data_IF_142444761457
#
_entry.id   IF_142444761457
#
_cell.length_a   1.000
_cell.length_b   1.000
_cell.length_c   1.000
_cell.angle_alpha   90.00
_cell.angle_beta   90.00
_cell.angle_gamma   90.00
#
_symmetry.space_group_name_H-M   'P 1'
#
loop_
_entity.id
_entity.type
_entity.pdbx_description
1 polymer ?
#
# COMPACT_ATOMS: atom_id res chain seq x y z
N UNK A 1 -24.19 39.81 12.29
CA UNK A 1 -23.33 39.80 11.09
C UNK A 1 -23.62 38.28 10.68
N UNK A 2 -24.30 38.26 9.53
CA UNK A 2 -24.19 36.13 9.12
C UNK A 2 -23.34 36.46 8.27
N UNK A 3 -21.94 35.37 8.54
CA UNK A 3 -21.08 35.45 7.44
C UNK A 3 -21.19 34.04 6.93
N UNK A 4 -21.57 34.20 5.58
CA UNK A 4 -21.63 32.91 5.00
C UNK A 4 -20.40 31.88 4.64
N UNK A 5 -19.67 32.14 4.86
CA UNK A 5 -18.27 31.17 5.29
C UNK A 5 -17.90 31.01 6.51
N UNK A 6 -18.62 30.41 7.14
CA UNK A 6 -18.24 29.98 9.04
C UNK A 6 -17.31 28.72 8.64
N UNK A 7 -17.45 27.87 7.98
CA UNK A 7 -16.05 26.85 7.84
C UNK A 7 -14.90 27.35 7.40
N UNK A 8 -13.91 27.67 7.85
CA UNK A 8 -12.52 28.28 7.04
C UNK A 8 -11.50 27.73 7.75
N UNK A 9 -10.15 27.82 7.15
CA UNK A 9 -8.95 27.32 7.17
C UNK A 9 -7.95 27.86 8.76
N UNK A 10 -8.70 29.02 8.90
CA UNK A 10 -8.29 29.68 10.40
C UNK A 10 -8.34 29.06 11.56
N UNK A 11 -9.77 28.86 11.52
CA UNK A 11 -10.62 27.96 12.63
C UNK A 11 -10.20 26.55 12.40
N UNK A 12 -10.13 26.07 11.84
CA UNK A 12 -9.36 24.55 11.32
C UNK A 12 -8.01 24.93 11.59
N UNK A 13 -6.88 25.18 11.53
CA UNK A 13 -5.81 25.78 12.16
C UNK A 13 -5.80 25.63 13.77
N UNK A 14 -6.81 26.13 14.41
CA UNK A 14 -6.67 26.27 15.57
C UNK A 14 -7.52 25.46 16.32
N UNK A 15 -8.67 24.47 15.77
CA UNK A 15 -9.21 22.97 16.14
C UNK A 15 -7.81 22.35 16.05
N UNK A 16 -6.81 22.35 15.04
CA UNK A 16 -5.87 21.24 14.95
C UNK A 16 -4.84 21.43 16.29
N UNK A 17 -4.51 22.69 16.33
CA UNK A 17 -3.72 23.23 17.32
C UNK A 17 -4.09 22.07 18.74
N UNK A 18 -5.38 22.73 18.93
CA UNK A 18 -6.69 22.06 20.67
C UNK A 18 -6.26 20.56 20.05
N UNK A 19 -6.23 19.74 18.98
CA UNK A 19 -6.46 18.33 19.13
C UNK A 19 -5.30 18.40 19.38
N UNK A 20 -3.96 18.39 18.87
CA UNK A 20 -2.53 18.05 19.24
C UNK A 20 -2.62 18.38 20.68
N UNK A 21 -2.82 19.48 21.53
CA UNK A 21 -3.08 19.51 22.86
C UNK A 21 -3.55 18.06 23.78
N UNK A 22 -5.11 18.20 23.17
CA UNK A 22 -6.10 16.96 23.64
C UNK A 22 -5.48 15.56 23.87
N UNK A 23 -4.81 15.89 22.34
CA UNK A 23 -4.07 13.90 22.27
C UNK A 23 -2.94 13.78 23.18
N UNK A 24 -2.40 14.94 23.87
CA UNK A 24 -1.07 14.74 24.16
C UNK A 24 -1.58 14.91 26.04
N UNK A 25 -2.23 15.79 26.38
CA UNK A 25 -2.91 15.26 27.69
C UNK A 25 -3.72 14.34 27.85
N UNK A 26 -4.39 13.50 27.19
CA UNK A 26 -4.79 12.27 27.13
C UNK A 26 -4.58 10.92 27.19
N UNK A 27 -2.69 11.12 26.71
CA UNK A 27 -2.13 10.23 26.28
C UNK A 27 -2.25 9.25 25.07
N UNK A 28 -3.05 9.65 24.11
CA UNK A 28 -3.97 9.43 23.58
C UNK A 28 -3.20 9.18 22.21
N UNK A 29 -2.06 9.88 21.56
CA UNK A 29 -1.41 9.81 20.28
C UNK A 29 -0.23 8.72 20.02
N UNK A 30 0.44 8.10 20.85
CA UNK A 30 0.96 7.02 20.62
C UNK A 30 -0.19 5.71 20.11
N UNK A 31 -1.28 5.33 20.89
CA UNK A 31 -2.38 4.67 20.37
C UNK A 31 -3.29 4.75 19.09
N UNK A 32 -2.86 5.99 19.43
CA UNK A 32 -3.64 6.80 17.67
C UNK A 32 -2.57 5.99 16.76
N UNK A 33 -1.22 7.13 16.41
CA UNK A 33 -0.19 6.33 15.83
C UNK A 33 0.15 4.71 15.65
N UNK A 34 0.16 3.83 16.72
CA UNK A 34 -0.39 3.05 16.90
C UNK A 34 -1.51 1.83 15.90
N UNK A 35 -2.10 2.57 16.43
CA UNK A 35 -3.51 2.28 15.27
C UNK A 35 -3.45 2.22 13.82
N UNK A 36 -2.76 3.44 13.67
CA UNK A 36 -2.88 3.11 11.85
C UNK A 36 -1.47 2.67 11.42
N UNK A 37 -0.31 2.25 12.33
CA UNK A 37 0.84 1.27 11.89
C UNK A 37 -0.04 -0.05 11.67
N UNK A 38 -0.89 -0.93 12.48
CA UNK A 38 -1.96 -1.81 12.45
C UNK A 38 -2.65 -1.72 11.46
N UNK A 39 -3.03 -1.12 10.78
CA UNK A 39 -3.80 -0.50 10.17
C UNK A 39 -3.10 -1.13 8.75
N UNK A 40 -1.94 -0.20 8.49
CA UNK A 40 -0.74 0.30 7.19
C UNK A 40 -0.19 -1.22 7.10
N UNK A 41 0.18 -2.08 8.35
CA UNK A 41 0.90 -3.05 7.90
C UNK A 41 0.19 -4.51 7.52
N UNK A 42 -1.81 -4.15 6.87
CA UNK A 42 -2.33 -5.29 6.24
C UNK A 42 -1.78 -4.97 4.86
N UNK A 43 -1.71 -4.12 4.57
CA UNK A 43 -1.07 -4.17 3.01
C UNK A 43 -0.28 -5.53 2.40
N UNK A 44 1.12 -5.52 3.50
CA UNK A 44 1.72 -6.82 3.69
C UNK A 44 1.59 -8.33 3.72
N UNK A 45 -0.23 -8.46 4.27
CA UNK A 45 -0.43 -9.95 4.36
C UNK A 45 -1.44 -10.05 2.69
N UNK A 46 -1.79 -9.08 1.92
CA UNK A 46 -2.35 -9.39 0.62
C UNK A 46 -0.91 -9.71 -0.62
N UNK A 47 -1.80 -10.98 -0.84
CA UNK A 47 -0.15 -11.69 -1.45
C UNK A 47 0.23 -10.97 -3.03
N UNK A 48 1.11 -10.77 -3.69
CA UNK A 48 1.40 -10.18 -4.75
C UNK A 48 2.08 -11.69 -5.10
N UNK A 49 1.47 -11.19 -6.49
CA UNK A 49 2.51 -12.59 -7.47
C UNK A 49 2.34 -11.78 -9.02
N UNK A 50 3.17 -12.50 -9.69
CA UNK A 50 3.23 -12.02 -11.09
C UNK A 50 2.44 -11.82 -12.10
N UNK A 51 0.78 -12.50 -11.55
CA UNK A 51 -0.17 -12.35 -12.12
C UNK A 51 -1.19 -11.11 -11.74
N UNK A 52 -1.16 -10.95 -10.23
CA UNK A 52 -1.89 -9.59 -9.81
C UNK A 52 -0.65 -8.89 -9.74
N UNK A 53 0.25 -8.60 -10.22
CA UNK A 53 1.44 -7.44 -10.21
C UNK A 53 0.68 -6.37 -11.10
N UNK A 54 0.22 -5.37 -10.31
CA UNK A 54 -0.39 -4.20 -11.15
C UNK A 54 -1.64 -4.72 -10.85
N UNK A 55 -2.62 -5.27 -11.21
CA UNK A 55 -3.81 -5.85 -11.65
C UNK A 55 -5.02 -4.56 -10.94
N UNK A 56 -4.32 -4.09 -9.86
CA UNK A 56 -5.30 -3.35 -9.24
C UNK A 56 -6.11 -4.30 -7.82
N UNK A 57 -5.60 -5.10 -7.25
CA UNK A 57 -6.44 -5.98 -6.44
C UNK A 57 -6.34 -5.48 -5.57
N UNK A 58 -5.37 -4.72 -4.67
CA UNK A 58 -4.96 -3.81 -3.80
C UNK A 58 -5.77 -2.89 -3.44
N UNK A 59 -5.61 -2.06 -4.98
CA UNK A 59 -6.28 -0.63 -4.74
C UNK A 59 -7.36 -0.63 -3.65
N UNK A 60 -8.72 -1.10 -3.13
CA UNK A 60 -9.55 -0.93 -2.61
C UNK A 60 -8.97 -1.12 -1.35
N UNK A 61 -7.93 -1.53 -0.52
CA UNK A 61 -7.29 -1.29 0.70
C UNK A 61 -6.37 -0.05 1.07
N UNK A 62 -5.49 0.25 -0.51
CA UNK A 62 -4.93 1.58 -0.39
C UNK A 62 -5.89 2.00 -0.50
N UNK A 63 -7.21 2.64 -1.20
CA UNK A 63 -7.82 3.51 -1.13
C UNK A 63 -8.52 3.67 0.36
N UNK A 64 -8.85 2.43 1.01
CA UNK A 64 -8.91 2.79 2.33
C UNK A 64 -8.29 3.36 3.71
N UNK A 65 -6.90 2.92 3.24
CA UNK A 65 -5.87 4.05 3.96
C UNK A 65 -5.84 4.91 3.58
N UNK A 66 -6.19 5.91 2.60
CA UNK A 66 -6.12 6.98 2.49
C UNK A 66 -6.91 7.61 2.64
N UNK A 67 -8.59 7.10 3.18
CA UNK A 67 -9.76 7.54 3.48
C UNK A 67 -9.81 7.46 5.44
N UNK A 68 -8.81 6.83 6.03
CA UNK A 68 -8.48 6.83 7.11
C UNK A 68 -7.79 7.44 7.58
N UNK A 69 -6.42 8.14 6.99
CA UNK A 69 -5.75 9.38 7.10
C UNK A 69 -6.39 10.63 6.77
N UNK A 70 -7.44 10.59 5.41
CA UNK A 70 -8.61 12.01 5.72
C UNK A 70 -9.05 12.05 6.83
N UNK A 71 -9.81 10.73 7.01
CA UNK A 71 -10.59 10.64 8.46
C UNK A 71 -10.60 11.76 9.64
N UNK A 72 -8.98 11.14 9.99
CA UNK A 72 -8.38 11.74 11.07
C UNK A 72 -7.95 13.09 10.76
N UNK A 73 -7.90 13.66 9.77
CA UNK A 73 -7.59 15.36 8.94
C UNK A 73 -8.66 15.69 9.40
N UNK A 74 -9.69 15.63 8.94
CA UNK A 74 -11.08 15.99 9.08
C UNK A 74 -11.49 16.30 10.49
N UNK A 75 -11.23 14.86 10.94
CA UNK A 75 -11.76 15.18 12.65
C UNK A 75 -10.65 16.53 13.52
N UNK A 76 -9.63 16.04 13.19
CA UNK A 76 -8.46 17.52 13.78
C UNK A 76 -8.75 18.94 13.20
N UNK A 77 -9.74 18.90 11.97
CA UNK A 77 -9.86 20.15 11.23
C UNK A 77 -11.29 20.67 12.14
N UNK A 78 -11.94 19.29 12.69
CA UNK A 78 -12.72 19.88 13.41
C UNK A 78 -14.16 19.23 12.75
N UNK A 79 -14.25 18.83 11.29
CA UNK A 79 -15.08 18.19 10.42
C UNK A 79 -15.87 16.53 11.06
N UNK A 80 -15.83 16.64 11.78
CA UNK A 80 -16.47 15.47 12.74
C UNK A 80 -17.64 14.99 11.87
N UNK A 81 -18.72 15.57 11.26
CA UNK A 81 -19.42 14.85 10.14
C UNK A 81 -18.85 14.00 9.01
N UNK A 82 -18.04 14.82 8.68
CA UNK A 82 -17.14 14.67 7.24
C UNK A 82 -16.22 13.49 7.77
N UNK A 83 -15.75 13.39 8.85
CA UNK A 83 -14.79 12.27 9.55
C UNK A 83 -15.21 11.07 9.98
N UNK A 84 -16.69 10.97 10.34
CA UNK A 84 -16.98 9.94 10.15
C UNK A 84 -18.05 9.13 8.63
N UNK A 85 -17.86 9.90 8.23
CA UNK A 85 -18.54 9.62 6.38
C UNK A 85 -17.08 8.86 5.60
N UNK A 86 -16.26 9.66 5.74
CA UNK A 86 -14.61 9.22 5.74
C UNK A 86 -14.55 7.89 6.49
N UNK A 87 -14.63 7.31 7.62
CA UNK A 87 -14.59 6.48 7.98
C UNK A 87 -15.42 4.96 7.73
N UNK A 88 -16.40 5.38 7.19
CA UNK A 88 -17.91 4.59 6.28
C UNK A 88 -16.68 4.39 5.48
N UNK A 89 -16.35 5.02 4.45
CA UNK A 89 -15.62 4.46 3.55
C UNK A 89 -14.53 3.93 3.56
N UNK A 90 -13.59 4.09 4.53
CA UNK A 90 -12.55 2.71 5.12
C UNK A 90 -13.16 1.74 5.52
N UNK A 91 -14.34 1.58 5.83
CA UNK A 91 -14.60 0.05 6.56
C UNK A 91 -15.48 -0.47 5.16
N UNK A 92 -15.91 0.19 4.17
CA UNK A 92 -16.86 -0.31 2.89
C UNK A 92 -15.65 -0.80 2.29
N UNK A 93 -14.42 0.03 1.85
CA UNK A 93 -13.15 -0.15 0.86
C UNK A 93 -12.89 -1.51 1.48
N UNK A 94 -12.21 -1.30 2.77
CA UNK A 94 -11.75 -2.21 3.52
C UNK A 94 -12.24 -3.62 3.42
N UNK A 95 -13.63 -3.97 3.20
CA UNK A 95 -14.27 -5.01 3.18
C UNK A 95 -14.19 -5.01 1.45
N UNK A 96 -14.11 -3.98 0.77
CA UNK A 96 -14.33 -4.53 -0.77
C UNK A 96 -12.74 -5.33 -1.06
N UNK A 97 -11.58 -4.76 -0.53
CA UNK A 97 -10.52 -5.83 -0.83
C UNK A 97 -10.35 -6.95 -0.07
N UNK A 98 -11.15 -7.76 0.52
CA UNK A 98 -11.91 -8.49 1.21
C UNK A 98 -12.63 -9.68 0.57
N UNK A 99 -13.60 -8.97 -0.33
CA UNK A 99 -14.58 -8.98 -1.13
C UNK A 99 -14.40 -9.50 -2.46
N UNK A 100 -13.28 -8.74 -3.24
CA UNK A 100 -12.68 -9.50 -4.50
C UNK A 100 -11.59 -10.80 -4.51
N UNK A 101 -11.17 -10.09 -3.50
CA UNK A 101 -10.21 -10.71 -3.60
C UNK A 101 -10.34 -12.40 -2.14
N UNK A 102 -11.31 -12.78 -2.21
CA UNK A 102 -12.25 -13.85 -1.10
C UNK A 102 -11.69 -15.84 -1.78
N UNK A 103 -11.71 -15.15 -3.34
CA UNK A 103 -11.03 -16.81 -3.94
C UNK A 103 -9.91 -16.25 -4.62
N UNK A 104 -9.08 -15.66 -4.31
CA UNK A 104 -7.58 -15.20 -4.67
C UNK A 104 -7.67 -15.07 -6.18
N UNK A 105 -8.86 -14.68 -7.03
CA UNK A 105 -9.29 -13.67 -8.57
C UNK A 105 -9.42 -12.60 -8.61
N UNK A 106 -8.89 -11.62 -7.26
CA UNK A 106 -9.68 -10.16 -7.30
C UNK A 106 -8.79 -9.68 -8.35
N UNK A 107 -7.76 -9.96 -9.05
CA UNK A 107 -6.92 -9.61 -10.02
C UNK A 107 -7.42 -9.20 -11.29
N UNK A 108 -8.67 -10.48 -11.45
CA UNK A 108 -9.59 -10.74 -12.80
C UNK A 108 -11.00 -9.68 -12.44
N UNK A 109 -11.43 -10.04 -11.24
CA UNK A 109 -12.75 -9.40 -11.25
C UNK A 109 -13.10 -8.03 -10.75
N UNK A 110 -12.18 -7.28 -10.31
CA UNK A 110 -12.20 -6.00 -10.09
C UNK A 110 -12.01 -4.97 -10.98
N UNK A 111 -11.42 -5.87 -12.15
CA UNK A 111 -11.56 -4.95 -13.89
C UNK A 111 -12.12 -3.84 -13.81
N UNK A 112 -13.82 -4.69 -13.99
CA UNK A 112 -14.95 -3.67 -14.21
C UNK A 112 -15.80 -2.93 -13.18
N UNK A 113 -14.87 -2.66 -12.13
CA UNK A 113 -15.20 -2.16 -10.88
C UNK A 113 -14.25 -0.63 -11.54
N UNK A 114 -13.19 -1.09 -11.00
CA UNK A 114 -11.95 -0.26 -11.29
C UNK A 114 -12.22 0.64 -12.62
N UNK A 115 -12.86 0.18 -13.96
CA UNK A 115 -13.10 0.75 -14.63
C UNK A 115 -14.75 1.52 -15.41
N UNK A 116 -15.08 1.52 -13.47
CA UNK A 116 -16.65 2.01 -13.62
C UNK A 116 -17.79 1.56 -14.48
N UNK A 117 -17.75 0.07 -14.13
CA UNK A 117 -18.51 -0.47 -15.17
C UNK A 117 -19.50 -1.12 -14.45
N UNK A 118 -19.44 -1.62 -13.42
CA UNK A 118 -19.99 -1.64 -12.29
C UNK A 118 -20.54 -0.97 -10.88
N UNK A 119 -21.41 -1.10 -10.21
CA UNK A 119 -21.43 -0.26 -8.62
C UNK A 119 -20.96 -1.52 -7.79
N UNK A 120 -20.34 -0.79 -6.86
CA UNK A 120 -19.99 -1.41 -5.54
C UNK A 120 -21.25 -2.15 -5.11
N UNK A 121 -20.82 -3.61 -4.63
CA UNK A 121 -21.80 -4.23 -3.78
C UNK A 121 -22.32 -3.82 -2.65
N UNK A 122 -23.34 -4.29 -2.42
CA UNK A 122 -23.96 -3.71 -0.91
C UNK A 122 -23.28 -4.59 0.16
N UNK A 123 -23.30 -3.96 1.29
CA UNK A 123 -22.55 -5.18 2.65
C UNK A 123 -23.64 -6.27 2.67
N UNK A 124 -24.89 -6.43 2.24
CA UNK A 124 -25.36 -7.43 2.47
C UNK A 124 -24.36 -8.70 1.27
N UNK A 125 -24.32 -8.42 -0.01
CA UNK A 125 -24.10 -9.16 -1.03
C UNK A 125 -22.13 -9.22 -0.38
N UNK A 126 -21.80 -8.43 -0.16
CA UNK A 126 -20.55 -8.43 0.06
C UNK A 126 -20.17 -9.55 1.18
N UNK A 127 -21.16 -9.58 2.90
CA UNK A 127 -21.26 -10.61 3.74
C UNK A 127 -21.51 -12.20 2.88
N UNK A 128 -22.41 -11.95 2.15
CA UNK A 128 -23.10 -13.33 1.62
C UNK A 128 -21.92 -14.17 0.74
N UNK A 129 -20.95 -13.37 0.41
CA UNK A 129 -19.85 -13.93 -0.32
C UNK A 129 -18.67 -14.29 0.58
N UNK A 130 -18.26 -13.48 1.43
CA UNK A 130 -17.29 -13.78 2.21
C UNK A 130 -17.62 -14.88 3.47
N UNK A 131 -19.00 -14.89 3.70
CA UNK A 131 -19.25 -15.84 5.01
C UNK A 131 -19.43 -17.46 4.42
N UNK A 132 -18.96 -17.67 2.78
CA UNK A 132 -18.98 -18.91 1.94
C UNK A 132 -17.12 -19.50 2.13
N UNK A 133 -16.73 -18.52 2.77
CA UNK A 133 -15.06 -18.89 3.10
C UNK A 133 -15.02 -19.45 3.98
N UNK A 134 -14.11 -21.07 4.22
CA UNK A 134 -13.96 -21.77 5.22
C UNK A 134 -13.53 -21.01 6.38
N UNK A 135 -12.26 -20.23 6.55
CA UNK A 135 -11.76 -19.16 7.75
C UNK A 135 -12.94 -18.38 8.16
N UNK A 136 -13.92 -17.59 7.51
CA UNK A 136 -14.56 -17.01 7.78
C UNK A 136 -16.28 -17.56 8.61
N UNK A 137 -16.18 -18.93 7.85
CA UNK A 137 -17.39 -19.70 8.35
C UNK A 137 -16.72 -20.58 9.62
N UNK A 138 -15.53 -21.30 9.65
CA UNK A 138 -15.24 -21.15 11.10
C UNK A 138 -14.74 -19.86 11.86
N UNK A 139 -14.28 -18.97 11.69
CA UNK A 139 -14.40 -17.58 12.82
C UNK A 139 -15.51 -17.26 13.24
N UNK A 140 -16.54 -17.25 12.41
CA UNK A 140 -18.15 -16.72 12.82
C UNK A 140 -18.35 -17.18 13.68
N UNK A 141 -18.53 -18.88 13.77
CA UNK A 141 -18.98 -19.88 14.72
C UNK A 141 -18.57 -19.21 16.15
N UNK A 142 -17.36 -19.09 16.50
CA UNK A 142 -16.76 -18.74 17.73
C UNK A 142 -16.85 -17.54 18.20
N UNK A 143 -16.67 -16.23 17.41
CA UNK A 143 -16.83 -14.77 17.21
C UNK A 143 -17.77 -13.92 16.87
N UNK A 144 -18.66 -13.98 16.19
CA UNK A 144 -19.82 -13.37 15.94
C UNK A 144 -19.47 -12.21 15.58
N UNK A 145 -18.40 -12.11 14.48
CA UNK A 145 -17.85 -10.87 13.82
C UNK A 145 -18.97 -10.37 13.03
N UNK A 146 -19.78 -10.96 12.19
CA UNK A 146 -20.68 -10.24 11.58
C UNK A 146 -21.26 -9.23 12.56
N UNK A 147 -22.34 -9.33 13.83
CA UNK A 147 -22.93 -8.46 14.87
C UNK A 147 -21.86 -7.37 14.96
N UNK A 148 -20.44 -7.91 14.94
CA UNK A 148 -19.60 -6.13 15.11
C UNK A 148 -19.53 -5.39 13.85
N UNK A 149 -19.43 -6.53 13.04
CA UNK A 149 -19.60 -5.33 11.67
C UNK A 149 -21.27 -4.54 11.62
N UNK A 150 -22.21 -4.90 11.70
CA UNK A 150 -23.40 -4.95 11.89
C UNK A 150 -23.48 -3.88 12.26
N UNK A 151 -22.77 -3.59 13.78
CA UNK A 151 -23.32 -2.50 14.52
C UNK A 151 -22.44 -1.37 14.11
N UNK A 152 -21.23 -1.17 13.12
CA UNK A 152 -21.14 -0.10 12.43
C UNK A 152 -21.71 0.51 11.22
N UNK A 153 -22.95 -0.53 10.70
CA UNK A 153 -23.83 0.25 10.34
C UNK A 153 -24.03 1.35 10.53
N UNK A 154 -24.28 2.27 11.57
CA UNK A 154 -24.69 3.47 12.23
C UNK A 154 -23.86 4.20 11.49
N UNK A 155 -22.40 4.44 11.33
CA UNK A 155 -21.67 5.36 10.44
C UNK A 155 -22.64 6.21 8.99
N UNK A 156 -23.61 4.96 8.42
CA UNK A 156 -24.55 5.36 7.55
C UNK A 156 -25.06 6.62 7.99
N UNK A 157 -25.83 6.80 9.29
CA UNK A 157 -26.34 8.01 10.01
C UNK A 157 -25.55 9.34 8.91
N UNK A 158 -24.41 9.48 9.10
CA UNK A 158 -23.98 10.75 8.89
C UNK A 158 -23.97 11.20 7.42
N UNK A 159 -24.14 10.35 6.45
CA UNK A 159 -24.60 10.46 5.16
C UNK A 159 -26.22 11.49 4.58
N UNK A 160 -26.97 11.84 5.55
CA UNK A 160 -28.22 12.42 5.78
C UNK A 160 -28.93 11.37 5.61
N UNK A 161 -28.89 10.38 5.95
CA UNK A 161 -30.12 9.08 6.73
C UNK A 161 -30.63 9.33 7.63
N UNK A 162 -30.28 10.19 8.63
CA UNK A 162 -30.65 10.01 9.89
C UNK A 162 -30.82 11.72 9.93
N UNK A 163 -32.05 12.25 11.17
CA UNK A 163 -32.35 13.90 11.48
C UNK A 163 -30.56 14.57 12.25
N UNK A 164 -31.18 15.69 12.55
CA UNK A 164 -29.96 16.62 13.17
C UNK A 164 -28.82 15.70 13.86
N UNK A 165 -28.76 14.66 15.17
CA UNK A 165 -28.18 14.35 15.97
C UNK A 165 -27.12 13.84 15.07
N UNK A 166 -26.83 13.72 13.67
CA UNK A 166 -26.22 13.13 12.75
C UNK A 166 -25.90 13.94 11.59
N UNK A 167 -26.01 15.34 12.04
CA UNK A 167 -25.50 16.51 11.31
C UNK A 167 -24.27 16.94 11.50
N UNK A 168 -24.31 18.21 11.54
CA UNK A 168 -22.74 18.96 11.67
C UNK A 168 -22.63 19.18 13.23
N UNK A 169 -23.95 18.44 13.83
CA UNK A 169 -23.75 19.08 14.84
C UNK A 169 -23.86 17.57 16.15
N UNK A 170 -22.58 16.72 15.80
CA UNK A 170 -22.16 15.38 16.49
C UNK A 170 -21.46 16.14 17.77
N UNK A 171 -21.25 17.32 18.03
CA UNK A 171 -21.25 17.33 19.28
C UNK A 171 -21.96 18.62 20.03
N UNK A 172 -21.80 19.83 20.26
CA UNK A 172 -22.64 20.78 20.88
C UNK A 172 -23.97 21.82 19.69
N UNK A 173 -24.82 21.60 20.12
CA UNK A 173 -25.66 21.97 19.46
C UNK A 173 -25.82 23.04 18.49
N UNK A 174 -25.03 23.90 18.77
CA UNK A 174 -24.55 25.31 18.17
C UNK A 174 -23.52 25.65 17.66
N UNK A 175 -22.00 24.95 17.20
CA UNK A 175 -21.34 25.64 16.52
C UNK A 175 -21.42 25.53 15.12
N UNK A 176 -21.33 26.61 14.67
CA UNK A 176 -22.03 27.23 13.43
C UNK A 176 -20.38 27.59 12.55
N UNK A 177 -19.35 27.28 13.30
CA UNK A 177 -18.25 27.04 12.57
C UNK A 177 -17.53 25.90 13.02
N UNK A 178 -15.92 25.75 12.54
CA UNK A 178 -14.90 24.67 13.11
C UNK A 178 -14.82 25.12 14.92
N UNK A 179 -14.91 23.96 15.22
CA UNK A 179 -14.79 24.25 16.79
C UNK A 179 -14.08 22.79 17.55
N UNK A 180 -13.04 22.99 18.56
CA UNK A 180 -12.61 21.73 18.92
C UNK A 180 -13.80 20.83 19.84
N UNK A 181 -14.24 19.62 19.49
CA UNK A 181 -15.68 19.40 20.69
C UNK A 181 -15.28 17.83 21.17
N UNK A 182 -14.60 17.99 22.01
CA UNK A 182 -13.83 16.99 22.92
C UNK A 182 -14.95 15.53 22.61
N UNK A 183 -16.12 16.13 23.16
CA UNK A 183 -17.45 14.36 23.03
C UNK A 183 -16.77 14.53 21.44
N UNK A 184 -17.36 14.49 20.71
CA UNK A 184 -17.00 14.47 18.97
C UNK A 184 -15.52 14.29 18.46
N UNK A 185 -14.94 14.34 19.50
CA UNK A 185 -13.47 13.55 19.19
C UNK A 185 -13.33 12.53 19.73
N UNK A 186 -14.11 11.82 20.95
CA UNK A 186 -13.90 10.74 21.65
C UNK A 186 -14.91 10.29 20.81
N UNK A 187 -15.91 10.32 20.28
CA UNK A 187 -16.84 9.78 19.95
C UNK A 187 -16.26 8.95 18.26
N UNK A 188 -15.60 10.12 17.17
CA UNK A 188 -14.61 9.52 16.48
C UNK A 188 -14.23 8.54 16.50
N UNK A 189 -13.20 9.01 17.48
CA UNK A 189 -11.83 7.93 17.93
C UNK A 189 -12.10 6.58 18.36
N UNK A 190 -13.64 6.35 19.32
CA UNK A 190 -14.25 5.16 19.71
C UNK A 190 -14.38 4.00 17.62
N UNK A 191 -14.86 4.89 17.14
CA UNK A 191 -15.56 4.80 15.45
C UNK A 191 -14.19 3.91 14.48
N UNK A 192 -13.33 4.88 14.98
CA UNK A 192 -11.92 5.19 14.16
C UNK A 192 -11.37 3.74 14.58
N UNK A 193 -11.22 3.66 16.15
CA UNK A 193 -10.81 1.95 16.35
C UNK A 193 -11.45 1.35 16.17
N UNK A 194 -13.02 0.72 16.17
CA UNK A 194 -13.28 -0.50 15.97
C UNK A 194 -13.27 -0.21 14.31
N UNK A 195 -13.35 0.49 13.54
CA UNK A 195 -13.23 0.23 12.11
C UNK A 195 -12.02 -0.31 11.78
N UNK A 196 -10.59 0.34 12.24
CA UNK A 196 -9.28 0.06 12.45
C UNK A 196 -9.66 -1.63 12.38
N UNK A 197 -10.31 -2.13 13.91
CA UNK A 197 -9.89 -3.51 14.41
C UNK A 197 -10.75 -4.52 13.67
N UNK A 198 -11.78 -4.15 13.01
CA UNK A 198 -12.77 -4.78 12.57
C UNK A 198 -12.37 -5.53 10.70
N UNK A 199 -11.85 -4.38 10.12
CA UNK A 199 -11.32 -4.81 8.90
C UNK A 199 -9.93 -5.47 9.35
N UNK A 200 -8.86 -5.11 10.11
CA UNK A 200 -7.47 -5.81 10.33
C UNK A 200 -7.92 -7.60 10.85
N UNK A 201 -8.99 -7.75 11.72
CA UNK A 201 -9.59 -8.92 12.13
C UNK A 201 -10.24 -9.85 10.77
N UNK A 202 -10.72 -9.16 9.80
CA UNK A 202 -11.32 -9.46 8.59
C UNK A 202 -10.23 -9.83 7.33
N UNK A 203 -9.13 -9.15 7.73
CA UNK A 203 -8.14 -9.33 6.49
C UNK A 203 -7.29 -9.92 7.09
N UNK A 204 -6.79 -10.68 8.05
CA UNK A 204 -6.19 -11.70 9.32
C UNK A 204 -7.30 -13.30 8.85
N UNK A 205 -8.44 -13.38 8.88
CA UNK A 205 -9.23 -14.29 8.97
C UNK A 205 -9.77 -14.69 7.43
N UNK A 206 -8.97 -14.14 6.45
CA UNK A 206 -8.72 -14.33 5.16
C UNK A 206 -7.10 -15.04 4.75
N UNK A 207 -6.27 -13.76 5.46
CA UNK A 207 -4.58 -14.04 4.89
C UNK A 207 -4.50 -14.50 6.59
N UNK A 208 -5.04 -16.06 6.92
CA UNK A 208 -4.53 -16.22 8.76
C UNK A 208 -2.72 -16.35 8.65
N UNK A 209 -1.73 -16.93 7.34
CA UNK A 209 -0.67 -16.65 7.27
C UNK A 209 0.31 -15.54 8.04
N UNK A 210 -0.72 -14.35 7.91
CA UNK A 210 -0.70 -12.97 8.56
C UNK A 210 -0.43 -12.96 10.53
N UNK A 211 -0.83 -14.37 11.14
CA UNK A 211 -0.49 -15.19 12.19
C UNK A 211 0.44 -15.52 12.70
N UNK A 212 1.63 -15.78 11.54
CA UNK A 212 2.79 -16.30 12.21
C UNK A 212 3.75 -15.85 12.64
N UNK A 213 4.29 -16.05 13.54
CA UNK A 213 5.84 -15.28 13.91
C UNK A 213 7.39 -16.49 13.58
N UNK A 214 7.33 -15.40 11.97
CA UNK A 214 8.68 -16.23 11.76
C UNK A 214 9.68 -15.03 11.03
N UNK A 215 10.79 -15.66 11.53
CA UNK A 215 11.47 -14.14 10.41
C UNK A 215 12.06 -14.67 9.33
N UNK A 216 10.96 -14.48 7.52
CA UNK A 216 11.08 -15.20 6.91
C UNK A 216 12.90 -14.54 5.96
N UNK A 217 13.52 -13.77 6.85
CA UNK A 217 14.94 -12.98 6.05
C UNK A 217 15.91 -13.98 6.35
N UNK A 218 16.28 -14.99 7.51
CA UNK A 218 16.77 -16.25 7.78
C UNK A 218 16.56 -17.37 6.42
N UNK A 219 15.60 -17.34 5.72
CA UNK A 219 15.21 -18.52 4.59
C UNK A 219 15.43 -17.63 3.43
N UNK A 220 15.15 -16.86 3.19
CA UNK A 220 14.98 -15.67 1.77
C UNK A 220 16.27 -14.12 1.72
N UNK A 221 16.79 -13.89 2.79
CA UNK A 221 17.62 -12.79 2.61
C UNK A 221 16.74 -11.39 2.64
N UNK A 222 17.05 -10.72 1.32
CA UNK A 222 16.55 -9.20 1.35
C UNK A 222 15.56 -9.53 0.24
N UNK A 223 15.31 -10.67 -0.32
CA UNK A 223 14.11 -11.14 -1.38
C UNK A 223 13.25 -11.94 -0.84
N UNK A 224 12.30 -11.69 0.05
CA UNK A 224 11.67 -12.10 0.65
C UNK A 224 10.37 -11.92 -0.40
N UNK A 225 9.53 -13.50 -0.44
CA UNK A 225 8.87 -13.37 -1.46
C UNK A 225 7.53 -12.54 -0.76
N UNK A 226 6.89 -12.01 -1.28
CA UNK A 226 5.29 -11.29 -1.08
C UNK A 226 4.42 -12.42 -0.58
N UNK A 227 4.57 -13.22 -0.08
CA UNK A 227 3.84 -14.69 0.29
C UNK A 227 2.27 -14.00 1.27
N UNK A 228 2.57 -12.83 1.44
CA UNK A 228 1.44 -12.20 2.94
C UNK A 228 1.61 -12.39 3.82
N UNK A 229 2.94 -12.02 4.39
CA UNK A 229 3.52 -12.17 5.53
C UNK A 229 3.93 -10.81 5.98
N UNK A 230 3.39 -10.74 7.49
CA UNK A 230 4.00 -9.64 8.20
C UNK A 230 5.02 -10.58 9.20
N UNK A 231 6.12 -9.25 9.17
CA UNK A 231 7.41 -8.89 10.28
C UNK A 231 6.86 -9.35 12.39
N UNK A 232 7.78 -9.61 12.70
CA UNK A 232 7.34 -9.95 14.07
C UNK A 232 6.69 -9.39 14.81
N UNK A 233 7.78 -7.96 14.94
CA UNK A 233 6.87 -6.62 15.43
C UNK A 233 5.79 -6.27 15.49
N UNK A 234 5.46 -6.57 13.82
CA UNK A 234 3.92 -5.92 13.10
C UNK A 234 3.09 -6.89 13.74
N UNK A 235 3.45 -8.50 13.64
CA UNK A 235 2.42 -9.01 14.72
C UNK A 235 1.81 -9.00 15.91
N UNK A 236 3.18 -8.97 16.52
CA UNK A 236 3.22 -8.36 17.93
C UNK A 236 2.37 -7.50 18.28
N UNK A 237 2.38 -6.03 17.10
CA UNK A 237 1.41 -4.91 17.38
C UNK A 237 0.28 -5.49 17.25
N UNK A 238 0.04 -5.93 16.35
CA UNK A 238 -1.74 -6.43 15.77
C UNK A 238 -2.19 -7.34 16.65
N UNK A 239 -1.28 -8.20 17.39
CA UNK A 239 -2.15 -9.17 18.46
C UNK A 239 -2.49 -8.33 19.96
N UNK A 240 -1.69 -6.93 20.11
CA UNK A 240 -1.52 -6.27 21.62
C UNK A 240 -3.28 -5.78 20.55
N UNK A 241 -3.61 -5.41 19.66
CA UNK A 241 -4.92 -4.29 19.77
C UNK A 241 -5.82 -5.30 19.09
N UNK A 242 -6.03 -6.25 18.67
CA UNK A 242 -7.10 -6.56 18.40
C UNK A 242 -7.37 -7.86 19.96
N UNK A 243 -6.33 -8.16 20.39
CA UNK A 243 -6.49 -9.11 21.27
C UNK A 243 -5.96 -10.47 21.61
N UNK A 244 -5.16 -11.04 22.23
CA UNK A 244 -4.64 -12.71 22.30
C UNK A 244 -5.54 -13.58 22.18
N UNK A 245 -6.81 -13.54 22.51
CA UNK A 245 -8.29 -14.42 22.33
C UNK A 245 -8.46 -14.58 20.84
N UNK A 246 -8.72 -12.78 20.45
CA UNK A 246 -8.91 -13.41 19.01
C UNK A 246 -7.79 -13.71 18.01
N UNK A 247 -6.55 -13.40 17.94
CA UNK A 247 -5.55 -13.82 17.72
C UNK A 247 -4.90 -14.99 17.79
N UNK A 248 -5.26 -15.87 18.97
CA UNK A 248 -5.18 -17.00 18.70
C UNK A 248 -5.66 -18.04 17.84
N UNK A 249 -7.63 -17.55 18.04
CA UNK A 249 -8.18 -18.22 17.52
C UNK A 249 -8.09 -18.01 16.08
N UNK A 250 -7.66 -16.63 14.98
CA UNK A 250 -7.64 -16.49 13.94
C UNK A 250 -5.93 -17.50 13.37
N UNK A 251 -4.95 -17.04 14.54
CA UNK A 251 -3.72 -18.66 14.29
C UNK A 251 -4.19 -19.94 14.12
N UNK A 252 -5.14 -20.79 15.13
CA UNK A 252 -5.61 -21.49 14.74
C UNK A 252 -6.04 -22.09 13.27
N UNK A 253 -6.78 -20.98 12.68
CA UNK A 253 -7.11 -21.35 11.38
C UNK A 253 -5.60 -21.55 10.08
N UNK A 254 -4.85 -20.92 10.53
CA UNK A 254 -3.11 -20.97 9.82
C UNK A 254 -2.84 -22.39 10.18
N UNK A 255 -3.07 -22.96 11.43
CA UNK A 255 -2.89 -24.21 11.16
C UNK A 255 -3.52 -25.22 10.49
N UNK A 256 -5.01 -25.19 10.02
CA UNK A 256 -5.64 -25.88 9.30
C UNK A 256 -6.00 -24.98 7.94
N UNK A 257 -5.56 -24.38 7.33
CA UNK A 257 -5.27 -23.90 6.33
C UNK A 257 -4.28 -24.26 5.28
N UNK A 258 -4.90 -25.09 3.86
CA UNK A 258 -4.10 -25.56 3.43
C UNK A 258 -3.14 -24.82 2.67
N UNK A 259 -3.61 -23.68 2.32
CA UNK A 259 -2.41 -22.90 1.87
C UNK A 259 -1.21 -22.05 2.37
N UNK A 260 -1.78 -21.96 3.71
CA UNK A 260 -0.64 -21.75 4.67
C UNK A 260 0.53 -22.85 4.78
N UNK A 261 -0.12 -23.93 4.89
CA UNK A 261 1.04 -25.63 5.51
C UNK A 261 1.78 -25.49 3.82
N UNK A 262 1.10 -25.09 3.29
CA UNK A 262 1.66 -25.33 2.08
C UNK A 262 3.02 -24.71 2.04
N UNK A 263 2.70 -22.97 2.15
CA UNK A 263 3.94 -22.39 2.33
C UNK A 263 4.80 -22.62 3.23
N UNK A 264 4.58 -23.11 4.56
CA UNK A 264 5.49 -23.33 5.65
C UNK A 264 6.44 -24.97 5.75
N UNK A 265 5.86 -25.56 4.72
CA UNK A 265 6.88 -26.52 3.78
C UNK A 265 7.38 -26.51 2.54
N UNK A 266 7.40 -25.04 2.09
CA UNK A 266 8.34 -24.84 1.18
C UNK A 266 9.01 -24.06 1.89
N UNK A 267 8.71 -23.54 2.92
CA UNK A 267 9.82 -22.07 3.81
C UNK A 267 10.84 -23.55 4.68
N UNK A 268 10.16 -24.15 5.22
CA UNK A 268 11.16 -25.01 6.48
C UNK A 268 12.09 -26.13 5.86
N UNK A 269 11.31 -26.72 4.57
CA UNK A 269 12.44 -27.24 3.37
C UNK A 269 13.66 -26.81 3.01
N UNK A 270 13.77 -25.20 2.95
CA UNK A 270 14.97 -24.28 2.44
C UNK A 270 15.74 -23.80 3.36
N UNK A 271 17.29 -24.32 3.14
CA UNK A 271 18.01 -23.69 3.88
C UNK A 271 17.97 -22.62 4.03
N UNK A 272 18.48 -22.43 5.59
CA UNK A 272 19.07 -20.83 5.90
C UNK A 272 20.08 -20.25 5.06
N UNK A 273 19.69 -19.04 4.76
CA UNK A 273 20.97 -17.93 4.05
C UNK A 273 22.26 -17.98 4.67
N UNK A 274 23.02 -17.75 3.99
CA UNK A 274 24.66 -17.64 4.78
C UNK A 274 24.81 -16.28 4.28
N UNK A 275 26.09 -15.23 4.96
CA UNK A 275 26.04 -14.14 4.61
C UNK A 275 26.59 -14.04 3.72
N UNK A 276 27.04 -14.60 2.80
CA UNK A 276 27.94 -14.96 1.30
C UNK A 276 26.36 -15.22 0.23
N UNK A 277 25.59 -16.07 0.47
CA UNK A 277 24.29 -15.38 -0.13
C UNK A 277 23.26 -14.42 -0.21
N UNK A 278 23.35 -13.83 1.17
CA UNK A 278 22.99 -11.96 1.22
C UNK A 278 23.36 -11.63 0.47
N UNK A 279 25.19 -11.71 0.16
CA UNK A 279 25.76 -10.23 0.07
C UNK A 279 26.00 -10.40 -1.57
N UNK A 280 25.96 -11.72 -1.77
CA UNK A 280 25.84 -12.51 -3.25
C UNK A 280 24.21 -11.74 -4.11
N UNK A 281 22.95 -12.00 -2.71
CA UNK A 281 21.45 -11.42 -3.49
C UNK A 281 21.46 -9.45 -2.89
N UNK A 282 22.60 -8.79 -2.36
CA UNK A 282 22.53 -7.42 -2.19
C UNK A 282 23.22 -7.48 -3.89
N UNK A 283 23.88 -7.74 -4.28
CA UNK A 283 25.45 -7.65 -5.30
C UNK A 283 23.94 -7.75 -6.26
N UNK A 284 23.56 -8.92 -6.81
CA UNK A 284 22.41 -8.98 -7.87
C UNK A 284 21.65 -7.88 -8.03
N UNK A 285 21.20 -7.40 -7.01
CA UNK A 285 19.90 -6.74 -6.75
C UNK A 285 20.93 -5.53 -7.64
N UNK A 286 22.01 -4.92 -6.70
CA UNK A 286 22.19 -3.77 -7.37
C UNK A 286 22.94 -3.77 -8.48
N UNK A 287 23.10 -5.13 -9.06
CA UNK A 287 23.85 -4.97 -10.39
C UNK A 287 22.02 -4.61 -11.38
N UNK A 288 20.79 -5.41 -11.11
CA UNK A 288 19.61 -5.11 -11.76
C UNK A 288 19.33 -3.83 -11.94
N UNK A 289 19.67 -2.91 -10.49
CA UNK A 289 19.14 -1.34 -10.84
C UNK A 289 20.22 -0.95 -11.13
N UNK A 290 21.40 -1.25 -11.63
CA UNK A 290 22.32 -0.53 -12.11
C UNK A 290 22.30 -0.91 -14.12
N UNK A 291 21.88 -1.89 -14.34
CA UNK A 291 21.24 -1.94 -15.58
C UNK A 291 20.38 -1.05 -16.34
N UNK A 292 18.89 -1.20 -15.13
CA UNK A 292 18.13 -0.22 -15.67
C UNK A 292 18.36 1.76 -15.22
N UNK A 293 19.02 1.89 -14.03
CA UNK A 293 18.63 3.33 -13.73
C UNK A 293 20.19 3.65 -14.12
N UNK A 294 21.04 3.33 -14.59
CA UNK A 294 22.50 3.50 -14.57
C UNK A 294 23.54 3.63 -13.56
N UNK A 295 24.91 3.30 -13.10
CA UNK A 295 25.62 3.44 -12.47
C UNK A 295 25.59 4.52 -11.38
N UNK A 296 25.60 6.10 -12.60
CA UNK A 296 25.40 7.48 -11.63
C UNK A 296 24.24 7.75 -11.13
N UNK A 297 23.02 6.85 -11.77
CA UNK A 297 22.03 7.10 -11.03
C UNK A 297 21.60 6.35 -9.51
N UNK A 298 21.94 5.00 -9.85
CA UNK A 298 22.36 4.00 -8.64
C UNK A 298 22.80 4.99 -7.40
N UNK A 299 24.29 5.42 -7.36
CA UNK A 299 24.58 5.98 -6.88
C UNK A 299 24.51 6.90 -5.64
N UNK A 300 23.62 8.00 -6.63
CA UNK A 300 23.14 9.16 -6.13
C UNK A 300 22.02 8.50 -5.12
N UNK A 301 20.72 7.28 -5.80
CA UNK A 301 20.14 7.09 -4.91
C UNK A 301 20.70 6.35 -3.40
N UNK A 302 22.17 5.93 -3.97
CA UNK A 302 22.57 4.95 -2.57
C UNK A 302 23.41 6.34 -1.46
N UNK A 303 23.72 7.23 -1.79
CA UNK A 303 24.35 8.19 -1.17
C UNK A 303 23.91 8.53 0.36
N UNK A 304 22.34 8.22 0.47
CA UNK A 304 22.07 8.20 2.39
C UNK A 304 22.75 6.89 3.28
N UNK A 305 22.70 5.91 2.35
CA UNK A 305 23.56 4.57 2.96
C UNK A 305 25.28 4.91 2.60
N UNK A 306 25.85 5.69 2.28
CA UNK A 306 26.93 5.95 1.92
C UNK A 306 27.47 7.30 3.18
N UNK A 307 26.68 7.84 2.78
CA UNK A 307 26.69 8.86 4.21
C UNK A 307 26.29 8.47 5.69
N UNK A 308 25.72 7.56 5.97
CA UNK A 308 25.45 6.60 6.98
C UNK A 308 26.28 5.86 7.22
N UNK A 309 27.01 5.01 6.87
CA UNK A 309 28.12 3.77 6.56
C UNK A 309 29.29 4.51 5.98
N UNK A 310 29.79 5.49 6.24
CA UNK A 310 31.25 5.79 5.50
C UNK A 310 32.37 4.79 5.60
N UNK A 311 32.24 4.25 6.81
CA UNK A 311 33.52 3.66 7.01
C UNK A 311 33.87 2.14 6.91
N UNK A 312 32.66 1.35 6.34
CA UNK A 312 31.87 -0.28 6.10
C UNK A 312 32.99 -0.20 4.91
N UNK A 313 34.19 -0.99 5.10
CA UNK A 313 34.71 -1.28 4.31
C UNK A 313 34.28 -2.99 2.58
N UNK A 314 33.50 -3.38 3.23
CA UNK A 314 32.53 -3.95 2.28
C UNK A 314 31.57 -2.88 1.40
N UNK A 315 30.56 -2.27 1.88
CA UNK A 315 30.07 -1.20 1.34
C UNK A 315 30.75 -0.47 0.40
N UNK A 316 31.92 -0.03 0.55
CA UNK A 316 33.35 0.36 -0.30
C UNK A 316 33.86 -0.52 -1.37
N UNK A 317 33.75 -1.50 -1.40
CA UNK A 317 34.67 -2.17 -1.83
C UNK A 317 33.66 -3.00 -2.80
N UNK A 318 32.50 -3.12 -2.61
CA UNK A 318 30.65 -3.31 -3.60
C UNK A 318 30.87 -2.28 -4.25
N UNK A 319 30.74 -0.83 -3.83
CA UNK A 319 30.68 0.30 -4.80
C UNK A 319 31.64 0.40 -6.57
N UNK A 320 32.98 0.30 -5.60
CA UNK A 320 34.07 -0.04 -6.68
C UNK A 320 34.60 -1.12 -7.50
N UNK A 321 33.41 -2.34 -7.37
CA UNK A 321 33.07 -3.08 -7.93
C UNK A 321 32.34 -2.93 -8.76
N UNK A 322 31.30 -2.61 -9.07
CA UNK A 322 30.04 -2.23 -9.35
C UNK A 322 30.07 -1.00 -10.16
N UNK A 323 31.05 -0.17 -10.02
CA UNK A 323 31.56 0.81 -10.87
C UNK A 323 32.37 0.20 -12.20
N UNK A 324 33.14 -0.52 -11.59
CA UNK A 324 34.06 -1.80 -12.65
C UNK A 324 33.26 -2.03 -13.70
N UNK A 325 32.61 -3.05 -12.62
CA UNK A 325 31.40 -3.61 -14.17
C UNK A 325 30.50 -3.14 -14.75
N UNK A 326 29.68 -1.67 -13.79
CA UNK A 326 28.98 -0.69 -15.16
C UNK A 326 30.08 -0.14 -15.99
N UNK A 327 31.29 -0.18 -16.00
CA UNK A 327 32.02 0.74 -17.07
C UNK A 327 32.24 -0.47 -17.64
N UNK A 328 32.79 -1.46 -17.94
CA UNK A 328 32.38 -2.78 -18.56
C UNK A 328 31.89 -3.19 -19.10
N UNK A 329 30.16 -3.37 -18.91
CA UNK A 329 29.42 -3.56 -19.62
C UNK A 329 28.73 -2.17 -19.75
N UNK A 330 29.19 -0.72 -20.07
CA UNK A 330 28.59 0.14 -20.72
C UNK A 330 26.77 0.61 -20.28
N UNK A 331 27.01 0.35 -18.73
CA UNK A 331 26.18 0.32 -17.66
C UNK A 331 26.29 1.76 -16.79
N UNK A 332 26.77 2.96 -17.09
CA UNK A 332 27.66 3.99 -16.79
C UNK A 332 26.33 5.20 -16.51
N UNK A 333 26.21 5.24 -17.97
CA UNK A 333 24.60 5.88 -18.00
C UNK A 333 22.98 5.44 -18.10
N UNK A 334 22.64 6.02 -17.66
CA UNK A 334 21.34 5.71 -17.48
C UNK A 334 20.65 5.37 -18.68
N UNK A 335 19.86 3.84 -18.61
CA UNK A 335 19.62 3.24 -19.87
C UNK A 335 18.69 4.04 -20.97
N UNK A 336 17.95 5.05 -20.85
CA UNK A 336 17.51 6.21 -22.03
C UNK A 336 18.26 6.48 -22.66
N UNK A 337 19.55 7.05 -22.51
CA UNK A 337 20.81 7.81 -22.28
C UNK A 337 21.59 6.60 -23.37
N UNK A 338 21.67 5.83 -23.12
CA UNK A 338 22.46 4.42 -23.73
C UNK A 338 21.75 4.13 -25.33
N UNK A 339 20.12 4.16 -24.45
CA UNK A 339 19.47 3.40 -26.14
C UNK A 339 19.53 4.71 -27.15
N UNK A 340 19.63 6.29 -26.89
CA UNK A 340 19.83 7.51 -27.21
C UNK A 340 21.34 7.10 -28.32
N UNK A 341 22.46 6.99 -27.76
CA UNK A 341 23.65 6.85 -28.16
C UNK A 341 23.38 5.32 -29.59
N UNK A 342 23.01 4.62 -28.73
CA UNK A 342 22.83 2.91 -29.81
C UNK A 342 22.38 3.53 -30.99
N UNK A 343 21.02 4.05 -30.77
CA UNK A 343 20.04 4.63 -32.24
C UNK A 343 21.35 5.58 -33.22
N UNK A 344 21.67 6.55 -32.17
CA UNK A 344 23.01 7.71 -32.97
C UNK A 344 24.06 6.87 -34.01
N UNK A 345 24.73 6.01 -33.28
CA UNK A 345 25.42 4.71 -33.37
C UNK A 345 24.97 3.85 -34.86
N UNK A 346 23.51 3.31 -34.64
CA UNK A 346 22.87 2.57 -35.95
C UNK A 346 22.90 3.52 -37.31
N UNK A 347 22.13 5.14 -36.95
CA UNK A 347 22.25 5.81 -38.02
C UNK A 347 22.98 6.14 -38.92
N UNK A 348 23.92 6.30 -38.10
CA UNK A 348 25.63 6.63 -38.89
C UNK A 348 26.16 5.60 -39.50
N UNK A 349 25.69 4.10 -39.32
CA UNK A 349 26.38 2.90 -39.96
C UNK A 349 26.01 2.54 -41.40
N UNK A 350 24.53 2.79 -41.55
CA UNK A 350 23.75 3.22 -42.50
C UNK A 350 22.60 2.18 -42.42
N UNK A 351 22.52 1.05 -41.35
CA UNK A 351 22.14 -0.04 -41.29
C UNK A 351 21.12 -0.24 -39.93
N UNK A 352 19.84 -1.21 -41.03
CA UNK A 352 19.05 -1.65 -39.90
C UNK A 352 17.65 -0.75 -38.77
N UNK A 353 16.67 -0.27 -39.95
CA UNK A 353 15.52 0.34 -39.72
C UNK A 353 14.66 -1.02 -38.54
N UNK A 354 14.94 -1.76 -38.36
CA UNK A 354 14.21 -2.82 -37.58
C UNK A 354 14.98 -2.71 -36.41
N UNK A 355 15.96 -2.61 -36.25
CA UNK A 355 16.49 -2.41 -34.82
C UNK A 355 16.54 -0.87 -34.47
N UNK A 356 16.67 -0.16 -35.14
CA UNK A 356 16.11 1.17 -34.85
C UNK A 356 14.67 1.05 -34.20
N UNK A 357 13.58 0.66 -34.49
CA UNK A 357 12.24 0.78 -34.56
C UNK A 357 12.30 -0.60 -33.16
N UNK A 358 12.48 -1.61 -32.31
CA UNK A 358 12.62 -1.64 -31.61
C UNK A 358 13.21 -1.63 -30.52
N UNK A 359 14.49 -0.65 -30.60
CA UNK A 359 14.98 0.63 -29.58
C UNK A 359 13.58 1.56 -29.19
N UNK A 360 13.24 2.00 -30.05
CA UNK A 360 12.38 3.29 -29.78
C UNK A 360 11.28 2.41 -28.79
N UNK A 361 11.04 1.43 -29.38
CA UNK A 361 9.73 0.93 -28.87
C UNK A 361 10.07 0.76 -27.42
N UNK A 362 11.34 -0.03 -27.18
CA UNK A 362 11.85 -0.16 -25.97
C UNK A 362 11.67 1.26 -24.71
N UNK A 363 12.20 2.10 -25.88
CA UNK A 363 12.78 3.60 -24.97
C UNK A 363 11.23 3.75 -24.45
N UNK A 364 9.97 4.47 -25.22
CA UNK A 364 8.53 4.34 -25.31
C UNK A 364 8.32 3.31 -24.05
N UNK A 365 8.15 2.34 -23.92
CA UNK A 365 7.83 1.75 -22.87
C UNK A 365 8.37 1.96 -21.41
N UNK A 366 9.92 2.51 -21.47
CA UNK A 366 10.08 3.07 -20.34
C UNK A 366 9.74 4.60 -19.79
N UNK A 367 9.34 5.04 -20.90
CA UNK A 367 8.75 6.38 -20.69
C UNK A 367 7.49 6.71 -20.18
N UNK A 368 6.60 5.64 -21.18
CA UNK A 368 5.32 5.16 -20.51
C UNK A 368 5.24 4.85 -19.00
N UNK A 369 6.35 3.73 -18.75
CA UNK A 369 6.24 3.33 -17.05
C UNK A 369 6.01 4.60 -16.20
N UNK A 370 7.57 5.22 -15.93
CA UNK A 370 8.20 5.95 -15.00
C UNK A 370 8.06 7.62 -15.47
N UNK A 371 7.52 7.81 -16.29
CA UNK A 371 7.31 9.55 -16.31
C UNK A 371 6.12 9.87 -16.49
N UNK A 372 5.79 10.87 -15.40
CA UNK A 372 4.30 11.79 -15.19
C UNK A 372 3.93 12.16 -16.52
N UNK A 373 4.42 12.68 -17.26
CA UNK A 373 4.17 13.20 -18.48
C UNK A 373 5.13 12.80 -19.90
N UNK A 374 4.69 11.73 -20.27
CA UNK A 374 5.58 10.76 -20.92
C UNK A 374 5.41 11.20 -22.47
N UNK A 375 4.28 12.44 -23.06
CA UNK A 375 4.25 12.56 -24.00
C UNK A 375 4.95 13.46 -25.04
N UNK A 376 5.71 14.31 -24.07
CA UNK A 376 6.84 15.09 -24.64
C UNK A 376 7.94 14.48 -25.58
N UNK A 377 8.46 13.63 -24.35
CA UNK A 377 9.83 12.77 -24.48
C UNK A 377 9.18 11.78 -25.47
N UNK A 378 8.01 10.92 -26.05
CA UNK A 378 7.63 10.04 -26.57
C UNK A 378 7.40 10.71 -28.20
N UNK A 379 7.19 12.22 -28.08
CA UNK A 379 6.88 12.58 -29.51
C UNK A 379 8.53 12.86 -29.96
N UNK A 380 9.14 13.68 -29.14
CA UNK A 380 10.64 13.52 -29.46
C UNK A 380 11.06 11.79 -30.01
N UNK A 381 11.09 10.91 -29.48
CA UNK A 381 11.61 10.29 -29.72
C UNK A 381 10.61 8.90 -31.40
N UNK A 382 9.37 9.69 -31.30
CA UNK A 382 8.47 9.53 -32.34
C UNK A 382 8.48 10.42 -33.87
N UNK A 383 9.27 12.01 -33.52
CA UNK A 383 9.93 12.54 -34.08
C UNK A 383 11.07 11.67 -35.09
N UNK A 384 12.40 11.10 -33.86
CA UNK A 384 13.69 10.84 -34.39
C UNK A 384 13.37 9.18 -35.03
N UNK A 385 11.96 8.59 -34.49
CA UNK A 385 11.72 7.54 -35.67
C UNK A 385 11.40 7.60 -36.94
N UNK A 386 10.17 8.57 -37.20
CA UNK A 386 9.85 9.47 -38.40
C UNK A 386 11.14 10.07 -39.39
N UNK A 387 12.11 10.33 -39.11
CA UNK A 387 13.41 11.06 -39.50
C UNK A 387 13.63 9.96 -40.21
N UNK A 388 14.47 8.58 -39.58
CA UNK A 388 14.87 7.35 -39.91
C UNK A 388 14.05 7.03 -40.84
N UNK A 389 12.58 6.52 -41.19
CA UNK A 389 11.71 5.98 -41.68
C UNK A 389 11.99 6.65 -43.15
N UNK A 390 11.55 8.47 -43.46
CA UNK A 390 11.83 9.22 -44.42
C UNK A 390 13.30 9.11 -44.58
N UNK A 391 14.68 8.59 -44.26
CA UNK A 391 15.75 8.76 -44.44
C UNK A 391 15.89 7.31 -45.78
N UNK A 392 15.14 6.98 -46.66
CA UNK A 392 14.75 6.11 -47.89
C UNK A 392 16.52 6.98 -48.58
N UNK A 393 17.15 5.76 -48.65
CA UNK A 393 18.55 5.65 -49.48
C UNK A 393 17.64 6.09 -51.25
#
# INVERSE_FOLDING_TARGET
>A
MFMPLTYNLENGVEVYKKTKVYLKEKNLFDELNELFWVYYSIIDIIPQTNENFSSGHSFPYQDSWDELQISFNLCSLGYYKQAHTSLRSVLELGLLSIYWNINDDGHILIKDWLNSKEDTPRLEQIWKKISKNKNFEAFQKENNIKDRLLKLNDLHNFVHTKGCFYSNRVGFLKSNMNTFEEKAFIKWYKKFKEVVLVVVILHLVKYPLGTIRYDFSEKFGIDVPWFGVLQIFQVDKIEKYIGSEIFNKIHKLSKEDEHVQKIMDIVDKKKNMTEQDIDNQIMESNKREIEHDGFKMWIKNQQWILEKFPKDKKVKNRVEYLENWASENGYIEHKLIRLCKQIKRLKEKGENIEQISNIINESEKIVKTYYDNPDKTINNLNKIHNEVATTKF
#
